data_IF_573367129931
#
_entry.id   IF_573367129931
#
_cell.length_a   1.000
_cell.length_b   1.000
_cell.length_c   1.000
_cell.angle_alpha   90.00
_cell.angle_beta   90.00
_cell.angle_gamma   90.00
#
_symmetry.space_group_name_H-M   'P 1'
#
loop_
_entity.id
_entity.type
_entity.pdbx_description
1 polymer ?
#
# COMPACT_ATOMS: atom_id res chain seq x y z
N UNK A 1 -5.76 17.24 21.18
CA UNK A 1 -5.71 16.11 21.75
C UNK A 1 -4.45 15.12 21.30
N UNK A 2 -4.18 14.25 22.14
CA UNK A 2 -2.67 12.98 21.92
C UNK A 2 -3.25 11.85 22.23
N UNK A 3 -2.85 11.23 21.33
CA UNK A 3 -3.21 9.57 22.00
C UNK A 3 -2.03 9.15 22.58
N UNK A 4 -2.45 7.79 23.38
CA UNK A 4 -2.10 6.93 24.42
C UNK A 4 -1.37 5.58 23.57
N UNK A 5 -0.65 5.80 22.93
CA UNK A 5 -0.52 4.17 21.45
C UNK A 5 0.49 3.23 22.42
N UNK A 6 1.54 4.20 22.54
CA UNK A 6 3.33 3.72 22.18
C UNK A 6 3.96 3.53 24.00
N UNK A 7 3.38 4.09 24.55
CA UNK A 7 4.25 4.23 26.17
C UNK A 7 5.25 5.44 26.35
N UNK A 8 6.30 5.13 27.29
CA UNK A 8 7.02 6.33 27.00
C UNK A 8 8.06 5.00 27.70
N UNK A 9 9.46 5.66 27.48
CA UNK A 9 10.48 5.15 27.33
C UNK A 9 11.65 6.02 28.30
N UNK A 10 13.08 5.25 28.87
CA UNK A 10 14.48 6.38 29.16
C UNK A 10 14.69 7.56 28.31
N UNK A 11 14.19 8.03 26.81
CA UNK A 11 14.65 8.91 25.71
C UNK A 11 13.46 9.45 25.36
N UNK A 12 12.17 9.26 26.06
CA UNK A 12 10.91 10.06 26.26
C UNK A 12 9.72 9.42 25.37
N UNK A 13 8.77 9.88 24.97
CA UNK A 13 7.66 9.36 24.17
C UNK A 13 7.34 8.82 22.72
N UNK A 14 7.00 8.41 22.65
CA UNK A 14 6.05 8.57 20.99
C UNK A 14 5.23 8.75 20.93
N UNK A 15 4.03 8.74 22.37
CA UNK A 15 3.03 9.38 22.30
C UNK A 15 3.28 10.92 22.08
N UNK A 16 4.28 11.16 22.01
CA UNK A 16 4.90 12.92 21.77
C UNK A 16 5.01 13.72 20.44
N UNK A 17 5.39 12.52 19.81
CA UNK A 17 6.48 12.57 18.31
C UNK A 17 5.70 12.16 17.12
N UNK A 18 4.47 10.59 17.39
CA UNK A 18 4.62 9.82 16.04
C UNK A 18 2.67 10.20 16.32
N UNK A 19 2.54 9.96 15.16
CA UNK A 19 1.13 9.21 15.17
C UNK A 19 0.33 8.03 15.33
N UNK A 20 -0.20 7.12 16.07
CA UNK A 20 -0.45 5.54 16.20
C UNK A 20 -1.73 5.14 15.65
N UNK A 21 -1.29 4.41 15.24
CA UNK A 21 -2.72 3.31 14.47
C UNK A 21 -1.95 1.85 15.10
N UNK A 22 -3.36 1.23 14.88
CA UNK A 22 -3.09 -0.36 15.38
C UNK A 22 -3.80 -1.14 14.44
N UNK A 23 -3.31 -1.89 13.71
CA UNK A 23 -3.72 -3.13 13.11
C UNK A 23 -4.04 -4.79 13.77
N UNK A 24 -5.46 -4.67 13.44
CA UNK A 24 -6.28 -5.90 14.03
C UNK A 24 -5.69 -6.78 13.93
N UNK A 25 -5.13 -7.88 14.66
CA UNK A 25 -4.98 -9.39 14.70
C UNK A 25 -6.09 -9.96 14.82
N UNK A 26 -5.65 -11.29 14.17
CA UNK A 26 -6.18 -12.39 13.99
C UNK A 26 -5.78 -13.20 15.03
N UNK A 27 -5.77 -14.62 14.95
CA UNK A 27 -4.78 -15.75 15.81
C UNK A 27 -3.69 -15.89 14.67
N UNK A 28 -3.23 -14.86 14.66
CA UNK A 28 -1.91 -14.63 13.66
C UNK A 28 -1.59 -15.79 12.69
N UNK A 29 -2.35 -16.47 11.99
CA UNK A 29 -2.04 -17.58 11.26
C UNK A 29 -2.77 -17.18 9.56
N UNK A 30 -3.36 -17.06 10.03
CA UNK A 30 -4.70 -16.45 8.46
C UNK A 30 -3.48 -15.09 7.64
N UNK A 31 -2.87 -15.86 6.84
CA UNK A 31 -2.20 -15.27 5.60
C UNK A 31 -3.48 -14.19 4.64
N UNK A 32 -4.46 -15.00 4.57
CA UNK A 32 -5.60 -13.93 3.37
C UNK A 32 -6.25 -12.79 4.24
N UNK A 33 -6.12 -12.94 5.52
CA UNK A 33 -6.44 -11.76 6.62
C UNK A 33 -5.01 -10.63 6.87
N UNK A 34 -4.04 -11.15 7.22
CA UNK A 34 -2.64 -10.52 7.59
C UNK A 34 -2.51 -9.54 5.94
N UNK A 35 -2.70 -10.80 4.94
CA UNK A 35 -2.26 -9.48 3.50
C UNK A 35 -3.19 -9.00 3.57
N UNK A 36 -4.48 -8.82 3.59
CA UNK A 36 -5.86 -7.68 3.61
C UNK A 36 -5.24 -5.93 4.43
N UNK A 37 -5.06 -6.58 5.98
CA UNK A 37 -4.89 -5.50 6.69
C UNK A 37 -3.49 -5.01 6.89
N UNK A 38 -2.33 -5.55 6.26
CA UNK A 38 -1.17 -5.08 5.65
C UNK A 38 -1.18 -4.12 4.45
N UNK A 39 -1.62 -4.12 3.47
CA UNK A 39 -2.08 -3.74 2.38
C UNK A 39 -2.58 -2.00 3.26
N UNK A 40 -3.97 -2.02 3.81
CA UNK A 40 -4.87 -1.08 4.27
C UNK A 40 -3.50 -0.50 5.10
N UNK A 41 -2.53 -0.81 6.05
CA UNK A 41 -1.96 -0.40 6.64
C UNK A 41 -0.56 0.19 6.06
N UNK A 42 -0.03 -0.50 5.12
CA UNK A 42 1.06 0.44 4.07
C UNK A 42 0.49 0.95 3.31
N UNK A 43 -0.75 1.41 2.51
CA UNK A 43 -1.71 2.51 2.29
C UNK A 43 -1.66 3.67 2.64
N UNK A 44 -2.21 3.54 4.20
CA UNK A 44 -2.16 4.69 5.06
C UNK A 44 -1.09 4.95 5.46
N UNK A 45 -0.13 4.40 5.50
CA UNK A 45 1.71 5.12 5.87
C UNK A 45 2.06 5.80 4.43
N UNK A 46 1.56 5.21 3.08
CA UNK A 46 1.97 5.96 2.54
C UNK A 46 1.52 7.65 2.15
N UNK A 47 -0.52 6.87 2.48
CA UNK A 47 -0.94 8.33 2.47
C UNK A 47 -0.01 9.54 3.64
N UNK A 48 -0.08 9.01 4.52
CA UNK A 48 0.69 10.01 5.59
C UNK A 48 1.91 10.39 5.00
N UNK A 49 3.13 9.26 5.05
CA UNK A 49 4.39 10.00 4.37
C UNK A 49 3.99 10.88 3.14
N UNK A 50 3.07 10.90 2.29
CA UNK A 50 2.56 12.21 0.89
C UNK A 50 2.29 13.29 2.24
N UNK A 51 1.46 13.24 2.51
CA UNK A 51 0.67 14.34 3.20
C UNK A 51 1.57 15.15 3.80
N UNK A 52 2.21 14.52 4.86
CA UNK A 52 3.56 15.09 5.81
C UNK A 52 4.91 15.37 5.15
N UNK A 53 5.24 15.22 3.88
CA UNK A 53 6.55 15.34 3.18
C UNK A 53 7.47 14.19 3.77
N UNK A 54 7.01 13.08 4.40
CA UNK A 54 7.88 12.71 5.27
C UNK A 54 8.69 11.16 4.16
N UNK A 55 10.04 10.97 4.27
CA UNK A 55 10.90 9.59 3.86
C UNK A 55 10.25 8.52 4.34
N UNK A 56 9.29 7.47 3.96
CA UNK A 56 8.97 6.19 4.84
C UNK A 56 10.39 5.31 5.46
N UNK A 57 11.36 6.00 4.37
CA UNK A 57 12.62 5.34 4.44
C UNK A 57 13.16 5.71 5.63
N UNK A 58 13.18 6.62 6.39
CA UNK A 58 14.27 7.95 6.95
C UNK A 58 14.41 7.21 8.61
N UNK A 59 14.62 7.14 9.29
CA UNK A 59 14.87 6.51 10.75
C UNK A 59 13.70 7.37 11.74
N UNK A 60 13.26 6.54 12.08
CA UNK A 60 12.10 6.86 13.11
C UNK A 60 11.27 7.29 12.37
N UNK A 61 10.76 7.24 11.28
CA UNK A 61 9.21 7.94 10.44
C UNK A 61 8.76 6.90 10.50
N UNK A 62 8.80 5.77 10.34
CA UNK A 62 7.91 4.70 11.08
C UNK A 62 8.33 3.36 11.64
N UNK A 63 8.02 3.25 12.41
CA UNK A 63 8.54 2.34 13.38
C UNK A 63 7.80 1.48 14.08
N UNK A 64 8.08 -0.27 14.36
CA UNK A 64 7.04 -0.84 15.44
C UNK A 64 7.24 -0.37 16.87
N UNK A 65 5.89 -0.81 17.47
CA UNK A 65 6.34 -0.80 18.81
C UNK A 65 7.84 -1.31 19.54
N UNK A 66 7.97 -2.39 19.27
CA UNK A 66 9.33 -2.93 19.63
C UNK A 66 10.68 -2.15 18.84
N UNK A 67 10.29 -1.47 17.99
CA UNK A 67 11.70 -0.33 17.47
C UNK A 67 11.47 0.92 18.34
N UNK A 68 10.47 1.09 18.84
CA UNK A 68 10.29 2.13 19.61
C UNK A 68 10.99 1.95 20.73
N UNK A 69 10.70 0.65 21.47
CA UNK A 69 11.07 0.05 22.74
C UNK A 69 12.60 0.27 22.56
N UNK A 70 13.36 -0.45 21.48
CA UNK A 70 14.66 -0.86 21.37
C UNK A 70 15.68 1.10 21.51
N UNK A 71 14.59 1.96 21.13
CA UNK A 71 15.00 2.88 20.71
C UNK A 71 15.03 3.90 22.14
N UNK A 72 14.35 3.30 23.29
CA UNK A 72 14.30 4.20 24.35
C UNK A 72 13.08 5.08 24.52
N UNK A 73 12.19 4.96 23.58
CA UNK A 73 10.83 5.81 23.11
C UNK A 73 9.41 5.09 23.49
N UNK A 74 9.13 4.00 24.34
CA UNK A 74 8.80 3.37 24.08
C UNK A 74 8.34 2.73 25.04
N UNK A 75 7.48 1.95 25.36
CA UNK A 75 6.88 0.91 26.33
C UNK A 75 7.37 -0.90 25.68
N UNK A 76 7.85 -1.55 26.78
CA UNK A 76 8.17 -2.95 25.65
C UNK A 76 7.46 -3.86 25.39
N UNK A 77 6.66 -3.51 24.00
CA UNK A 77 5.77 -4.21 23.55
C UNK A 77 6.68 -4.74 22.30
N UNK A 78 6.10 -6.18 21.42
CA UNK A 78 6.78 -6.95 20.73
C UNK A 78 6.21 -6.76 19.47
N UNK A 79 5.04 -5.37 19.63
CA UNK A 79 4.36 -5.34 17.90
C UNK A 79 5.14 -4.49 17.36
N UNK A 80 4.54 -4.79 15.90
CA UNK A 80 4.02 -5.96 15.08
C UNK A 80 4.70 -6.66 14.78
N UNK A 81 6.28 -7.07 15.25
CA UNK A 81 7.06 -8.11 15.29
C UNK A 81 6.59 -9.39 15.10
N UNK A 82 6.54 -9.92 16.18
CA UNK A 82 5.46 -11.29 16.66
C UNK A 82 4.49 -11.68 15.74
N UNK A 83 3.59 -10.62 15.01
CA UNK A 83 2.91 -11.11 13.79
C UNK A 83 3.58 -11.13 12.55
N UNK A 84 4.23 -10.22 12.08
CA UNK A 84 4.71 -10.04 10.82
C UNK A 84 5.67 -11.43 10.42
N UNK A 85 6.52 -11.18 11.26
CA UNK A 85 7.75 -12.48 11.29
C UNK A 85 7.01 -13.54 10.94
N UNK A 86 5.72 -13.92 11.85
CA UNK A 86 5.04 -15.30 11.31
C UNK A 86 4.64 -15.20 9.73
N UNK A 87 4.49 -14.31 9.14
CA UNK A 87 4.10 -13.89 8.02
C UNK A 87 5.53 -13.51 6.64
N UNK A 88 6.28 -13.92 7.71
CA UNK A 88 7.34 -13.47 6.61
C UNK A 88 7.56 -12.00 6.30
N UNK A 89 7.09 -11.45 6.93
CA UNK A 89 7.51 -10.07 6.97
C UNK A 89 8.35 -9.16 7.84
N UNK A 90 8.80 -7.93 8.13
CA UNK A 90 9.71 -7.31 8.75
C UNK A 90 8.94 -5.85 8.67
N UNK A 91 9.42 -4.95 9.47
CA UNK A 91 9.07 -3.29 9.58
C UNK A 91 9.96 -2.86 8.53
N UNK A 92 11.16 -3.89 7.61
CA UNK A 92 11.82 -3.26 6.79
C UNK A 92 11.25 -3.83 5.29
N UNK A 93 10.55 -4.67 5.22
CA UNK A 93 9.47 -5.20 4.26
C UNK A 93 8.22 -4.10 4.27
N UNK A 94 8.05 -3.50 5.50
CA UNK A 94 7.06 -3.17 5.34
C UNK A 94 7.03 -1.15 4.89
N UNK A 95 8.63 -0.66 5.48
CA UNK A 95 8.66 0.59 5.14
C UNK A 95 9.46 0.43 3.63
N UNK A 96 9.55 -0.58 2.98
CA UNK A 96 9.93 -0.69 1.71
C UNK A 96 8.51 -0.91 0.63
N UNK A 97 7.65 -1.53 1.16
CA UNK A 97 6.26 -1.63 0.70
C UNK A 97 5.00 -0.10 0.51
N UNK A 98 5.57 0.81 1.73
CA UNK A 98 5.02 2.37 2.06
C UNK A 98 5.64 2.65 1.03
N UNK A 99 7.16 2.55 0.82
CA UNK A 99 7.92 3.63 -0.36
C UNK A 99 7.10 3.48 -1.59
N UNK A 100 7.21 1.95 -1.88
CA UNK A 100 7.10 1.52 -3.28
C UNK A 100 5.51 2.56 -3.54
N UNK A 101 4.48 2.46 -2.79
CA UNK A 101 2.94 2.45 -2.70
C UNK A 101 2.97 4.01 -2.96
N UNK A 102 4.22 5.00 -2.35
CA UNK A 102 4.12 6.22 -2.63
C UNK A 102 4.81 6.76 -3.75
N UNK A 103 5.74 6.07 -4.67
CA UNK A 103 6.50 6.27 -5.77
C UNK A 103 5.55 5.43 -6.71
N UNK A 104 4.71 4.92 -6.56
CA UNK A 104 3.87 4.69 -7.54
C UNK A 104 2.61 5.85 -7.61
N UNK A 105 3.29 5.96 -9.43
CA UNK A 105 2.12 7.19 -9.65
C UNK A 105 0.82 6.85 -9.67
N UNK A 106 0.13 7.82 -9.23
CA UNK A 106 -1.07 7.58 -9.37
C UNK A 106 -2.18 6.85 -10.08
N UNK A 107 -1.99 5.56 -10.10
CA UNK A 107 -3.08 4.51 -11.10
C UNK A 107 -3.85 4.68 -10.28
N UNK A 108 -4.95 5.35 -10.22
CA UNK A 108 -6.61 5.33 -9.40
C UNK A 108 -7.16 3.69 -9.09
N UNK A 109 -6.43 2.93 -8.06
CA UNK A 109 -7.30 1.96 -7.58
C UNK A 109 -9.10 2.58 -7.87
N UNK A 110 -9.55 1.44 -8.36
CA UNK A 110 -10.90 1.71 -8.26
C UNK A 110 -11.85 1.46 -7.01
N UNK A 111 -12.15 1.98 -6.33
CA UNK A 111 -12.92 2.29 -5.06
C UNK A 111 -14.51 1.33 -5.44
N UNK A 112 -14.91 0.37 -5.81
CA UNK A 112 -16.06 0.03 -6.72
C UNK A 112 -16.23 -0.69 -7.75
N UNK A 113 -16.42 -1.69 -8.33
CA UNK A 113 -16.32 -2.30 -9.44
C UNK A 113 -17.04 -1.31 -10.37
N UNK A 114 -16.67 -0.45 -11.32
CA UNK A 114 -16.89 0.19 -11.98
C UNK A 114 -17.95 -0.27 -13.16
N UNK A 115 -19.15 -0.23 -13.39
CA UNK A 115 -19.98 -0.60 -14.46
C UNK A 115 -19.25 -0.02 -15.81
N UNK A 116 -18.48 -0.62 -16.72
CA UNK A 116 -17.51 -0.61 -18.18
C UNK A 116 -18.51 -0.40 -19.14
N UNK A 117 -18.61 0.65 -19.91
CA UNK A 117 -19.42 0.60 -21.29
C UNK A 117 -18.14 0.78 -22.06
N UNK A 118 -18.46 -0.31 -23.04
CA UNK A 118 -17.30 -0.48 -24.23
C UNK A 118 -18.11 0.22 -25.48
N UNK A 119 -17.07 0.40 -26.45
CA UNK A 119 -17.28 1.05 -27.72
C UNK A 119 -16.57 0.27 -28.75
N UNK A 120 -17.30 -0.32 -29.09
CA UNK A 120 -16.66 -1.52 -30.51
C UNK A 120 -16.22 -0.25 -31.79
N UNK A 121 -15.06 -0.19 -31.94
CA UNK A 121 -14.44 0.89 -33.01
C UNK A 121 -14.34 -0.30 -34.48
N UNK A 122 -15.01 -1.54 -34.42
CA UNK A 122 -14.63 -2.33 -35.65
C UNK A 122 -14.84 -3.90 -35.46
N UNK A 123 -15.18 -4.49 -36.38
CA UNK A 123 -15.16 -5.95 -36.19
C UNK A 123 -14.66 -6.72 -37.69
N UNK A 124 -13.52 -7.29 -37.31
CA UNK A 124 -12.88 -7.78 -38.69
C UNK A 124 -12.48 -9.43 -38.83
N UNK A 125 -12.93 -9.82 -39.78
CA UNK A 125 -12.41 -11.50 -40.13
C UNK A 125 -10.93 -11.53 -40.48
N UNK A 126 -10.56 -10.47 -40.71
CA UNK A 126 -8.77 -10.46 -40.87
C UNK A 126 -8.11 -9.89 -39.49
N UNK A 127 -7.06 -10.58 -38.66
CA UNK A 127 -6.49 -10.27 -37.89
C UNK A 127 -5.84 -8.67 -38.39
N UNK A 128 -4.80 -8.85 -39.57
CA UNK A 128 -4.17 -7.07 -39.91
C UNK A 128 -4.79 -6.27 -39.88
N UNK A 129 -6.28 -6.58 -40.24
CA UNK A 129 -7.04 -5.27 -40.08
C UNK A 129 -7.19 -4.79 -39.04
N UNK A 130 -7.92 -5.58 -37.89
CA UNK A 130 -8.00 -5.30 -36.48
C UNK A 130 -7.06 -4.74 -35.70
N UNK A 131 -5.42 -5.00 -36.31
CA UNK A 131 -4.06 -4.49 -35.86
C UNK A 131 -3.75 -3.61 -36.47
N UNK A 132 -4.51 -2.90 -38.03
CA UNK A 132 -4.12 -1.67 -38.65
C UNK A 132 -4.93 -0.52 -38.16
N UNK A 133 -6.43 -1.33 -37.58
CA UNK A 133 -7.02 0.17 -36.77
C UNK A 133 -6.90 0.53 -34.87
N UNK A 134 -5.88 -0.96 -34.57
CA UNK A 134 -5.71 -0.56 -32.97
C UNK A 134 -4.89 0.46 -33.13
N UNK A 135 -3.89 0.48 -33.71
CA UNK A 135 -2.76 1.46 -34.29
C UNK A 135 -3.49 2.68 -34.44
N UNK A 136 -4.16 2.76 -35.22
CA UNK A 136 -4.89 3.99 -35.78
C UNK A 136 -5.47 4.78 -34.50
N UNK A 137 -6.34 3.96 -33.98
CA UNK A 137 -6.97 4.27 -32.05
C UNK A 137 -5.90 4.64 -31.15
N UNK A 138 -4.96 4.06 -31.17
CA UNK A 138 -3.91 4.24 -30.25
C UNK A 138 -3.70 5.73 -30.97
N UNK A 139 -2.81 5.92 -31.83
CA UNK A 139 -2.40 7.23 -32.56
C UNK A 139 -3.36 8.44 -32.45
N UNK A 140 -4.90 7.86 -32.35
CA UNK A 140 -6.08 9.05 -32.42
C UNK A 140 -6.01 9.12 -30.42
N UNK A 141 -5.02 8.81 -29.83
CA UNK A 141 -4.78 9.02 -28.25
C UNK A 141 -5.45 8.35 -27.67
N UNK A 142 -6.15 6.54 -27.92
CA UNK A 142 -6.59 5.87 -26.76
C UNK A 142 -5.62 4.68 -26.75
N UNK A 143 -4.96 4.85 -25.94
CA UNK A 143 -3.51 4.60 -25.61
C UNK A 143 -4.09 2.82 -25.38
N UNK A 144 -5.47 2.68 -24.03
CA UNK A 144 -5.43 1.24 -23.79
C UNK A 144 -6.22 0.60 -24.59
N UNK A 145 -6.53 1.10 -25.97
CA UNK A 145 -7.31 0.25 -26.85
C UNK A 145 -6.87 -1.38 -27.54
N UNK A 146 -7.37 -2.60 -27.10
CA UNK A 146 -7.28 -3.39 -27.00
C UNK A 146 -7.79 -4.36 -28.49
N UNK A 147 -7.77 -5.75 -28.82
CA UNK A 147 -8.47 -6.18 -29.67
C UNK A 147 -9.25 -7.42 -28.68
N UNK A 148 -10.32 -7.50 -28.85
CA UNK A 148 -11.32 -8.93 -27.84
C UNK A 148 -11.42 -9.71 -28.93
N UNK A 149 -10.43 -10.99 -28.78
CA UNK A 149 -11.81 -12.14 -29.37
C UNK A 149 -12.64 -12.66 -28.98
N UNK A 150 -14.12 -13.02 -30.04
CA UNK A 150 -14.57 -13.72 -29.44
C UNK A 150 -15.20 -14.70 -30.30
N UNK A 151 -15.64 -16.53 -29.66
CA UNK A 151 -15.36 -17.39 -29.70
C UNK A 151 -17.09 -17.29 -30.54
#
# INVERSE_FOLDING_TARGET
MRGWHGGSGSKGSVNDTHIGFEICEDGLTDASYFNAVYKEATELCAYLCKEHKLDPMADGVIIGHYEGYKRGIASNHADPGHWFSKQGKSMDTFRAEVKRLLTATETPTPTEPKKLYRVQVGAYSVKANADAMLERVKAAGFKDAFIKYSE
#
